data_IF_646853665371
#
_entry.id   IF_646853665371
#
_cell.length_a   1.000
_cell.length_b   1.000
_cell.length_c   1.000
_cell.angle_alpha   90.00
_cell.angle_beta   90.00
_cell.angle_gamma   90.00
#
_symmetry.space_group_name_H-M   'P 1'
#
loop_
_entity.id
_entity.type
_entity.pdbx_description
1 polymer ?
#
# COMPACT_ATOMS: atom_id res chain seq x y z
N UNK A 1 -53.68 22.09 48.98
CA UNK A 1 -54.36 22.54 47.72
C UNK A 1 -53.53 21.68 46.86
N UNK A 2 -53.60 20.23 46.17
CA UNK A 2 -52.81 19.80 45.26
C UNK A 2 -54.14 20.43 43.96
N UNK A 3 -52.96 20.97 43.12
CA UNK A 3 -53.45 20.88 41.50
C UNK A 3 -52.50 19.66 40.76
N UNK A 4 -53.55 18.82 40.14
CA UNK A 4 -53.25 18.10 39.17
C UNK A 4 -52.69 18.61 38.35
N UNK A 5 -51.52 17.90 37.65
CA UNK A 5 -51.08 18.03 36.03
C UNK A 5 -51.82 16.88 35.44
N UNK A 6 -52.96 17.56 34.37
CA UNK A 6 -53.41 16.51 32.93
C UNK A 6 -52.43 16.23 32.17
N UNK A 7 -52.15 15.34 31.82
CA UNK A 7 -51.88 14.03 30.57
C UNK A 7 -51.20 14.27 28.94
N UNK A 8 -49.92 15.51 29.56
CA UNK A 8 -49.31 16.13 28.53
C UNK A 8 -48.03 15.73 28.25
N UNK A 9 -47.25 14.61 29.33
CA UNK A 9 -45.91 14.10 28.96
C UNK A 9 -45.89 13.00 28.62
N UNK A 10 -47.29 12.24 28.25
CA UNK A 10 -47.28 11.18 28.00
C UNK A 10 -47.19 11.04 26.59
N UNK A 11 -47.73 11.74 25.74
CA UNK A 11 -47.75 12.03 24.39
C UNK A 11 -46.36 12.77 23.73
N UNK A 12 -45.40 13.17 24.83
CA UNK A 12 -44.05 13.69 23.93
C UNK A 12 -43.56 13.03 24.45
N UNK A 13 -43.44 11.78 25.08
CA UNK A 13 -42.43 10.48 25.44
C UNK A 13 -42.69 9.66 24.47
N UNK A 14 -44.10 9.23 24.40
CA UNK A 14 -44.71 8.47 22.49
C UNK A 14 -43.94 9.08 21.76
N UNK A 15 -43.79 10.55 21.52
CA UNK A 15 -43.37 11.12 19.99
C UNK A 15 -42.13 11.09 20.10
N UNK A 16 -41.34 11.24 21.00
CA UNK A 16 -40.02 11.10 21.32
C UNK A 16 -39.33 9.90 21.00
N UNK A 17 -40.06 8.84 21.84
CA UNK A 17 -39.35 7.33 21.33
C UNK A 17 -39.62 6.86 19.74
N UNK A 18 -40.81 7.37 19.19
CA UNK A 18 -40.70 7.19 17.65
C UNK A 18 -39.81 7.74 16.97
N UNK A 19 -40.08 9.07 17.14
CA UNK A 19 -38.31 9.29 16.77
C UNK A 19 -37.17 9.07 16.83
N UNK A 20 -36.98 8.76 17.88
CA UNK A 20 -35.44 8.00 18.41
C UNK A 20 -35.72 6.76 17.05
N UNK A 21 -36.54 5.85 17.06
CA UNK A 21 -36.52 4.68 16.41
C UNK A 21 -36.45 4.28 14.90
N UNK A 22 -37.20 5.87 14.46
CA UNK A 22 -36.94 6.18 12.74
C UNK A 22 -35.53 6.35 12.58
N UNK A 23 -34.98 7.20 13.08
CA UNK A 23 -33.33 7.58 12.70
C UNK A 23 -32.45 6.37 13.11
N UNK A 24 -32.91 5.22 13.51
CA UNK A 24 -32.20 4.12 13.62
C UNK A 24 -31.94 3.24 12.79
N UNK A 25 -33.04 3.41 11.24
CA UNK A 25 -33.23 2.89 10.11
C UNK A 25 -32.62 3.28 8.58
N UNK A 26 -31.60 4.22 9.17
CA UNK A 26 -30.66 4.88 7.86
C UNK A 26 -30.15 3.49 6.96
N UNK A 27 -30.16 3.86 5.40
CA UNK A 27 -29.61 2.80 4.99
C UNK A 27 -28.04 2.70 5.52
N UNK A 28 -27.70 1.62 5.89
CA UNK A 28 -26.06 0.97 6.31
C UNK A 28 -25.76 1.16 4.99
N UNK A 29 -25.29 2.01 4.35
CA UNK A 29 -24.22 2.09 3.43
C UNK A 29 -23.37 0.61 3.03
N UNK A 30 -23.80 0.16 2.59
CA UNK A 30 -23.31 -1.46 1.73
C UNK A 30 -22.32 -1.07 0.85
N UNK A 31 -21.84 -0.23 1.00
CA UNK A 31 -20.41 -0.06 0.16
C UNK A 31 -19.71 -1.38 -0.61
N UNK A 32 -20.41 -1.91 -1.29
CA UNK A 32 -19.84 -2.81 -2.11
C UNK A 32 -18.28 -2.55 -2.65
N UNK A 33 -17.30 -2.95 -1.74
CA UNK A 33 -15.81 -2.62 -1.94
C UNK A 33 -15.69 -3.18 -3.37
N UNK A 34 -15.93 -2.50 -4.52
CA UNK A 34 -15.49 -2.90 -5.66
C UNK A 34 -14.35 -3.01 -5.46
N UNK A 35 -13.51 -4.32 -5.60
CA UNK A 35 -11.86 -4.32 -5.88
C UNK A 35 -11.45 -3.37 -7.04
N UNK A 36 -10.42 -3.20 -6.93
CA UNK A 36 -10.13 -2.32 -8.17
C UNK A 36 -9.75 -3.31 -9.24
N UNK A 37 -10.15 -3.30 -10.32
CA UNK A 37 -9.98 -3.80 -11.51
C UNK A 37 -8.23 -4.32 -11.88
N UNK A 38 -8.40 -5.41 -11.50
CA UNK A 38 -6.95 -6.40 -11.37
C UNK A 38 -6.68 -6.28 -13.10
N UNK A 39 -6.09 -4.81 -13.20
CA UNK A 39 -5.60 -4.76 -14.23
C UNK A 39 -4.28 -5.54 -14.29
N UNK A 40 -3.89 -6.14 -15.79
CA UNK A 40 -3.34 -7.01 -16.11
C UNK A 40 -1.77 -6.14 -15.32
N UNK A 41 -1.06 -6.91 -14.64
CA UNK A 41 -0.33 -6.32 -13.82
C UNK A 41 0.78 -5.83 -15.26
N UNK A 42 1.05 -4.45 -15.40
CA UNK A 42 1.57 -4.00 -17.12
C UNK A 42 3.12 -4.80 -16.87
N UNK A 43 3.38 -5.92 -17.36
CA UNK A 43 4.88 -6.17 -17.41
C UNK A 43 5.68 -4.94 -17.53
N UNK A 44 6.70 -4.95 -16.42
CA UNK A 44 7.85 -3.85 -16.47
C UNK A 44 8.08 -4.05 -17.51
N UNK A 45 8.07 -2.90 -19.02
CA UNK A 45 9.01 -3.40 -20.22
C UNK A 45 10.11 -2.20 -20.19
N UNK A 46 10.98 -2.67 -21.21
CA UNK A 46 12.47 -2.05 -21.31
C UNK A 46 12.41 -1.52 -22.40
N UNK A 47 11.71 -0.88 -22.51
CA UNK A 47 11.03 -0.12 -24.39
C UNK A 47 10.30 -1.56 -25.10
N UNK A 48 10.59 -2.15 -25.49
CA UNK A 48 10.00 -2.94 -26.44
C UNK A 48 10.39 -4.85 -26.31
N UNK A 49 10.93 -5.21 -25.04
CA UNK A 49 11.39 -6.14 -24.37
C UNK A 49 10.45 -6.39 -23.05
N UNK A 50 9.56 -7.50 -22.87
CA UNK A 50 9.02 -7.40 -21.89
C UNK A 50 9.63 -8.24 -20.63
N UNK A 51 11.68 -7.84 -20.32
CA UNK A 51 12.05 -8.20 -19.34
C UNK A 51 13.05 -7.53 -18.45
N UNK A 52 11.86 -6.57 -18.23
CA UNK A 52 11.87 -5.80 -17.10
C UNK A 52 12.10 -6.03 -15.54
N UNK A 53 12.94 -6.68 -15.12
CA UNK A 53 12.90 -7.41 -13.52
C UNK A 53 14.19 -7.99 -13.27
N UNK A 54 14.00 -9.60 -12.78
CA UNK A 54 14.95 -10.45 -12.23
C UNK A 54 15.05 -11.36 -14.23
N UNK A 55 16.65 -11.48 -14.41
CA UNK A 55 16.47 -12.17 -15.54
C UNK A 55 17.18 -13.82 -15.39
N UNK A 56 17.63 -14.43 -14.39
CA UNK A 56 18.09 -15.29 -13.75
C UNK A 56 17.89 -14.97 -11.92
N UNK A 57 18.07 -16.62 -11.31
CA UNK A 57 18.68 -16.87 -10.07
C UNK A 57 19.80 -17.62 -10.51
N UNK A 58 20.81 -17.14 -9.25
CA UNK A 58 22.33 -17.71 -8.85
C UNK A 58 22.47 -17.97 -7.89
N UNK A 59 23.23 -18.58 -7.31
CA UNK A 59 23.83 -19.29 -6.24
C UNK A 59 24.59 -17.84 -5.36
N UNK A 60 24.65 -17.08 -6.02
CA UNK A 60 25.49 -15.80 -5.29
C UNK A 60 24.22 -14.59 -5.44
N UNK A 61 22.73 -14.67 -6.23
CA UNK A 61 21.93 -13.79 -6.10
C UNK A 61 21.06 -13.51 -7.27
N UNK A 62 20.28 -12.58 -7.87
CA UNK A 62 19.65 -12.21 -8.62
C UNK A 62 20.54 -11.38 -9.67
N UNK A 63 20.55 -11.96 -10.79
CA UNK A 63 20.65 -11.17 -12.68
C UNK A 63 19.28 -10.51 -12.49
N UNK A 64 19.55 -9.22 -12.88
CA UNK A 64 18.75 -8.19 -12.80
C UNK A 64 19.21 -7.34 -13.83
N UNK A 65 17.97 -6.37 -14.13
CA UNK A 65 17.94 -5.42 -15.36
C UNK A 65 18.69 -4.08 -15.03
N UNK A 66 19.25 -3.54 -15.87
CA UNK A 66 19.55 -1.65 -15.95
C UNK A 66 18.31 -0.95 -15.18
N UNK A 67 17.09 -1.84 -15.44
CA UNK A 67 15.64 -0.69 -14.87
C UNK A 67 14.98 -1.43 -13.85
N UNK A 68 15.53 -2.21 -13.18
CA UNK A 68 15.48 -3.16 -12.22
C UNK A 68 15.99 -2.24 -11.14
N UNK A 69 17.54 -2.25 -11.63
CA UNK A 69 18.35 -1.02 -10.58
C UNK A 69 17.67 0.05 -10.21
N UNK A 70 17.41 0.77 -11.18
CA UNK A 70 17.35 1.99 -11.41
C UNK A 70 15.61 2.15 -10.32
N UNK A 71 14.79 1.32 -10.73
CA UNK A 71 13.40 1.69 -9.73
C UNK A 71 13.71 1.00 -7.99
N UNK A 72 15.01 -0.12 -7.74
CA UNK A 72 15.73 -0.01 -6.45
C UNK A 72 16.31 0.97 -5.94
N UNK A 73 16.77 2.17 -6.65
CA UNK A 73 17.53 3.01 -6.09
C UNK A 73 16.37 4.01 -6.09
N UNK A 74 15.24 4.20 -7.06
CA UNK A 74 14.49 5.38 -6.67
C UNK A 74 13.80 4.76 -5.58
N UNK A 75 13.53 3.21 -5.03
CA UNK A 75 12.89 2.76 -3.76
C UNK A 75 14.22 3.11 -2.78
N UNK A 76 15.29 3.32 -3.03
CA UNK A 76 16.44 3.73 -1.74
C UNK A 76 16.05 5.10 -1.32
N UNK A 77 15.76 5.92 -2.18
CA UNK A 77 15.61 7.20 -2.20
C UNK A 77 14.93 7.94 -1.59
N UNK A 78 13.76 6.47 -1.23
CA UNK A 78 12.25 7.24 -0.74
C UNK A 78 12.86 6.58 0.69
N UNK A 79 12.79 5.49 0.74
CA UNK A 79 12.61 4.57 2.06
C UNK A 79 13.83 4.18 2.97
N UNK A 80 14.84 4.58 1.76
CA UNK A 80 16.62 3.97 2.21
C UNK A 80 17.09 4.54 3.65
N UNK A 81 16.20 5.89 4.06
CA UNK A 81 16.56 6.21 5.48
C UNK A 81 15.70 5.77 6.82
N UNK A 82 14.89 4.50 6.69
CA UNK A 82 13.86 4.05 7.25
C UNK A 82 14.79 2.34 7.37
N UNK A 83 16.37 2.30 7.26
CA UNK A 83 17.39 0.69 7.68
C UNK A 83 18.13 1.10 8.27
N UNK A 84 18.46 0.44 9.20
CA UNK A 84 19.82 0.61 9.69
C UNK A 84 20.53 -0.27 9.51
N UNK A 85 21.96 -0.15 8.98
CA UNK A 85 22.17 1.26 8.63
C UNK A 85 21.40 2.08 7.75
N UNK A 86 21.48 3.29 7.34
CA UNK A 86 20.87 3.82 6.44
C UNK A 86 21.06 3.39 5.18
N UNK A 87 20.32 2.62 4.10
CA UNK A 87 20.88 2.36 2.67
C UNK A 87 21.21 3.46 1.56
N UNK A 88 22.66 3.45 0.93
CA UNK A 88 23.01 3.92 -0.10
C UNK A 88 22.75 3.45 -1.40
N UNK A 89 22.57 4.30 -2.48
CA UNK A 89 22.73 3.89 -3.81
C UNK A 89 23.29 2.81 -4.15
N UNK A 90 22.61 1.63 -4.93
CA UNK A 90 23.20 0.58 -5.29
C UNK A 90 23.73 -0.83 -4.15
N UNK A 91 23.16 -0.15 -2.95
CA UNK A 91 23.51 -1.33 -1.90
C UNK A 91 23.12 -2.49 -2.62
N UNK A 92 23.93 -3.77 -2.13
CA UNK A 92 24.00 -4.69 -2.68
C UNK A 92 23.61 -4.92 -4.10
N UNK A 93 24.49 -4.05 -5.10
CA UNK A 93 24.24 -4.24 -6.35
C UNK A 93 25.79 -4.55 -6.82
N UNK A 94 25.88 -5.28 -7.64
CA UNK A 94 27.15 -5.26 -8.71
C UNK A 94 27.08 -5.29 -10.12
N UNK A 95 27.95 -4.16 -10.46
CA UNK A 95 27.72 -4.56 -12.14
C UNK A 95 28.20 -5.74 -12.96
N UNK A 96 27.79 -6.16 -14.13
CA UNK A 96 28.59 -7.42 -14.65
C UNK A 96 28.89 -6.98 -15.81
N UNK A 97 29.61 -7.59 -16.70
CA UNK A 97 30.23 -7.39 -17.74
C UNK A 97 29.26 -7.23 -19.01
N UNK A 98 28.23 -7.94 -19.20
CA UNK A 98 27.15 -8.07 -19.81
C UNK A 98 26.16 -7.33 -19.61
N UNK A 99 26.46 -6.06 -19.35
CA UNK A 99 25.26 -4.97 -18.92
C UNK A 99 24.18 -4.98 -18.55
N UNK A 100 23.59 -6.03 -17.91
CA UNK A 100 23.43 -6.76 -16.10
C UNK A 100 23.87 -6.51 -14.99
N UNK A 101 23.02 -6.49 -13.80
CA UNK A 101 23.61 -6.05 -12.88
C UNK A 101 23.50 -7.31 -11.82
N UNK A 102 24.05 -7.79 -10.65
CA UNK A 102 23.78 -9.04 -9.65
C UNK A 102 23.04 -8.27 -8.46
N UNK A 103 21.87 -8.67 -8.08
CA UNK A 103 21.88 -8.11 -6.61
C UNK A 103 21.64 -9.52 -6.11
N UNK A 104 22.21 -8.96 -4.52
CA UNK A 104 22.30 -9.74 -3.24
C UNK A 104 20.69 -10.16 -3.03
N UNK A 105 20.76 -10.81 -2.00
CA UNK A 105 19.55 -11.40 -1.51
C UNK A 105 19.14 -10.99 -0.98
N UNK A 106 19.86 -10.35 0.30
CA UNK A 106 19.48 -8.92 0.95
C UNK A 106 19.21 -7.57 0.27
N UNK A 107 19.50 -7.54 -0.58
CA UNK A 107 18.78 -6.05 -1.91
C UNK A 107 17.77 -6.64 -2.19
N UNK A 108 17.65 -8.03 -2.93
CA UNK A 108 16.45 -8.74 -2.93
C UNK A 108 15.19 -8.35 -2.13
N UNK A 109 15.95 -8.64 -0.52
CA UNK A 109 14.68 -8.58 0.32
C UNK A 109 14.38 -7.38 0.28
N UNK A 110 15.53 -6.23 0.38
CA UNK A 110 15.13 -5.02 1.13
C UNK A 110 13.98 -4.28 -0.21
N UNK A 111 14.70 -4.91 -1.38
CA UNK A 111 13.63 -4.57 -2.79
C UNK A 111 11.83 -4.65 -2.75
N UNK A 112 11.89 -6.30 -2.46
CA UNK A 112 10.45 -6.51 -2.10
C UNK A 112 9.66 -5.59 -0.75
N UNK A 113 10.23 -5.31 0.15
CA UNK A 113 9.64 -3.99 1.15
C UNK A 113 9.15 -2.70 0.99
N UNK A 114 10.68 -2.36 0.35
CA UNK A 114 10.73 -0.87 -0.02
C UNK A 114 9.29 -0.87 -1.39
N UNK A 115 9.18 -1.63 -2.32
CA UNK A 115 8.10 -1.62 -3.21
C UNK A 115 6.76 -1.72 -2.83
N UNK A 116 6.58 -2.87 -1.66
CA UNK A 116 5.19 -2.61 -0.99
C UNK A 116 5.05 -1.76 -0.34
N UNK A 117 5.55 -1.15 0.33
CA UNK A 117 5.39 0.35 1.27
C UNK A 117 5.23 1.97 -0.05
N UNK A 118 5.96 1.52 -1.44
CA UNK A 118 5.99 2.32 -2.51
C UNK A 118 3.87 1.45 -2.97
N UNK A 119 4.19 0.86 -3.34
CA UNK A 119 2.72 0.11 -3.91
C UNK A 119 1.45 0.86 -2.26
N UNK A 120 1.63 0.80 -1.17
CA UNK A 120 0.91 1.11 -0.07
C UNK A 120 0.61 2.88 -0.21
N UNK A 121 1.62 3.42 -0.50
CA UNK A 121 1.72 4.87 -0.23
C UNK A 121 1.82 4.98 0.71
N UNK A 122 2.73 4.15 1.79
CA UNK A 122 3.29 4.75 3.01
C UNK A 122 4.38 6.29 2.83
N UNK A 123 4.46 7.08 3.63
CA UNK A 123 5.03 8.20 3.84
C UNK A 123 6.40 7.82 4.13
N UNK A 124 7.66 8.34 3.28
CA UNK A 124 8.79 8.10 4.01
C UNK A 124 9.14 8.57 5.19
N UNK A 125 10.33 8.09 6.29
CA UNK A 125 10.78 9.03 7.39
C UNK A 125 11.26 10.24 7.05
N UNK A 126 10.88 11.12 7.99
CA UNK A 126 11.12 12.74 7.65
C UNK A 126 12.46 12.71 8.32
#
# INVERSE_FOLDING_TARGET
MITSIPGTDRALLILVMILQFGLCLGPGCTSTITPTPVTAERASYDGDAQTSGVLALTEAGFVVTPRWRERYNLAIARHGAEWRPALAPDHGIVARTDGTYLASREAMEKAIVMFAWIRMGKEPAK
#
